data_IF_979430269763
#
_entry.id   IF_979430269763
#
_cell.length_a   1.000
_cell.length_b   1.000
_cell.length_c   1.000
_cell.angle_alpha   90.00
_cell.angle_beta   90.00
_cell.angle_gamma   90.00
#
_symmetry.space_group_name_H-M   'P 1'
#
loop_
_entity.id
_entity.type
_entity.pdbx_description
1 polymer ?
#
# COMPACT_ATOMS: atom_id res chain seq x y z
N UNK A 1 48.10 -37.26 -32.04
CA UNK A 1 47.44 -36.08 -31.67
C UNK A 1 45.85 -36.68 -31.47
N UNK A 2 45.30 -36.38 -30.13
CA UNK A 2 43.90 -36.52 -29.99
C UNK A 2 43.44 -35.24 -29.15
N UNK A 3 42.86 -34.66 -29.62
CA UNK A 3 42.25 -33.38 -29.31
C UNK A 3 40.94 -33.92 -28.28
N UNK A 4 41.24 -33.24 -26.97
CA UNK A 4 40.19 -33.83 -25.84
C UNK A 4 38.98 -32.64 -25.97
N UNK A 5 37.88 -33.01 -26.87
CA UNK A 5 36.81 -31.73 -26.89
C UNK A 5 36.35 -31.79 -25.33
N UNK A 6 36.28 -30.95 -24.49
CA UNK A 6 35.56 -30.36 -23.26
C UNK A 6 34.38 -30.29 -23.26
N UNK A 7 33.05 -30.62 -23.15
CA UNK A 7 31.90 -29.97 -23.16
C UNK A 7 31.44 -29.48 -21.85
N UNK A 8 31.37 -28.32 -21.48
CA UNK A 8 31.30 -27.58 -20.75
C UNK A 8 29.30 -27.48 -20.71
N UNK A 9 28.78 -28.72 -19.69
CA UNK A 9 27.50 -28.67 -19.47
C UNK A 9 26.92 -27.58 -18.67
N UNK A 10 26.60 -26.53 -18.85
CA UNK A 10 25.58 -25.23 -18.32
C UNK A 10 24.62 -26.30 -17.73
N UNK A 11 24.57 -25.97 -16.32
CA UNK A 11 23.48 -26.53 -15.25
C UNK A 11 22.36 -25.26 -15.48
N UNK A 12 21.74 -24.98 -15.93
CA UNK A 12 20.60 -23.94 -15.58
C UNK A 12 19.59 -24.42 -14.36
N UNK A 13 20.24 -24.37 -13.06
CA UNK A 13 18.95 -24.63 -12.00
C UNK A 13 17.83 -23.95 -12.51
N UNK A 14 16.52 -24.26 -12.89
CA UNK A 14 15.32 -23.67 -12.73
C UNK A 14 15.29 -24.18 -11.83
N UNK A 15 14.95 -23.02 -10.82
CA UNK A 15 14.24 -22.94 -9.26
C UNK A 15 12.81 -23.26 -9.54
N UNK A 16 12.06 -23.84 -9.95
CA UNK A 16 10.87 -24.39 -9.67
C UNK A 16 9.85 -23.54 -8.35
N UNK A 17 9.53 -23.34 -8.20
CA UNK A 17 8.94 -22.37 -7.22
C UNK A 17 7.86 -23.61 -7.39
N UNK A 18 7.29 -24.09 -6.54
CA UNK A 18 6.52 -24.66 -6.13
C UNK A 18 5.15 -24.38 -5.51
N UNK A 19 3.96 -24.47 -6.46
CA UNK A 19 2.95 -23.37 -6.01
C UNK A 19 2.60 -24.01 -4.14
N UNK A 20 3.65 -23.09 -3.22
CA UNK A 20 2.73 -23.68 -2.11
C UNK A 20 1.41 -23.04 -1.45
N UNK A 21 0.63 -23.84 -0.79
CA UNK A 21 0.08 -23.17 -0.05
C UNK A 21 -0.18 -21.88 1.05
N UNK A 22 -1.04 -20.88 0.81
CA UNK A 22 -0.93 -19.85 1.48
C UNK A 22 -0.05 -20.24 3.07
N UNK A 23 0.86 -19.60 3.04
CA UNK A 23 1.65 -19.92 4.36
C UNK A 23 0.90 -19.15 5.64
N UNK A 24 0.52 -20.27 6.10
CA UNK A 24 -0.45 -20.44 7.50
C UNK A 24 0.11 -19.09 8.89
N UNK A 25 1.29 -18.84 8.70
CA UNK A 25 2.16 -18.22 9.96
C UNK A 25 2.15 -16.77 9.55
N UNK A 26 2.31 -15.71 10.26
CA UNK A 26 3.19 -15.07 10.49
C UNK A 26 4.60 -14.57 10.08
N UNK A 27 5.14 -15.95 10.24
CA UNK A 27 6.72 -16.41 10.32
C UNK A 27 7.19 -17.06 9.09
N UNK A 28 6.33 -17.27 8.16
CA UNK A 28 6.31 -17.48 6.62
C UNK A 28 7.43 -17.19 5.46
N UNK A 29 8.16 -16.16 6.03
CA UNK A 29 8.72 -15.24 5.09
C UNK A 29 9.99 -15.32 5.23
N UNK A 30 10.86 -14.76 4.40
CA UNK A 30 12.65 -14.57 4.41
C UNK A 30 13.21 -12.86 4.39
N UNK A 31 14.01 -12.88 5.02
CA UNK A 31 14.86 -11.64 4.62
C UNK A 31 15.02 -10.91 3.22
N UNK A 32 15.20 -10.28 2.72
CA UNK A 32 15.83 -9.93 1.39
C UNK A 32 16.39 -8.45 1.41
N UNK A 33 18.07 -8.70 1.17
CA UNK A 33 18.96 -7.41 1.43
C UNK A 33 18.61 -6.40 0.12
N UNK A 34 17.74 -5.39 0.11
CA UNK A 34 17.76 -4.51 -0.28
C UNK A 34 18.82 -3.15 -0.11
N UNK A 35 19.23 -2.41 -1.14
CA UNK A 35 19.65 -0.85 -0.78
C UNK A 35 20.33 -0.63 0.82
N UNK A 36 20.82 -1.85 1.33
CA UNK A 36 21.32 -2.14 2.42
C UNK A 36 20.87 -1.96 3.94
N UNK A 37 19.59 -2.77 3.42
CA UNK A 37 18.33 -2.93 4.68
C UNK A 37 17.74 -4.71 4.31
N UNK A 38 17.50 -5.12 5.74
CA UNK A 38 16.86 -6.57 5.28
C UNK A 38 15.66 -5.98 5.20
N UNK A 39 14.55 -6.68 3.87
CA UNK A 39 13.23 -6.22 4.21
C UNK A 39 12.67 -7.73 4.26
N UNK A 40 11.76 -7.61 5.09
CA UNK A 40 11.35 -9.04 5.41
C UNK A 40 9.95 -9.16 4.20
N UNK A 41 9.54 -10.52 3.47
CA UNK A 41 9.35 -10.92 2.55
C UNK A 41 8.86 -11.86 2.44
N UNK A 42 7.16 -12.06 1.95
CA UNK A 42 6.60 -13.48 1.72
C UNK A 42 6.35 -13.87 0.90
N UNK A 43 6.66 -14.74 -0.24
CA UNK A 43 6.09 -14.79 -1.61
C UNK A 43 5.65 -16.35 -1.87
N UNK A 44 4.34 -16.61 -2.53
CA UNK A 44 3.67 -17.67 -3.07
C UNK A 44 2.94 -17.33 -3.90
N UNK A 45 1.99 -18.68 -4.86
CA UNK A 45 1.44 -18.43 -5.70
C UNK A 45 1.83 -18.94 -6.93
N UNK A 46 1.57 -18.57 -7.83
CA UNK A 46 2.03 -19.48 -9.11
C UNK A 46 1.67 -18.30 -10.80
N UNK A 47 2.24 -17.98 -11.14
CA UNK A 47 2.00 -16.87 -12.75
C UNK A 47 2.58 -15.41 -12.06
N UNK A 48 2.71 -14.33 -13.14
CA UNK A 48 3.31 -13.40 -13.31
C UNK A 48 3.70 -12.76 -11.51
N UNK A 49 4.71 -12.57 -11.18
CA UNK A 49 4.90 -11.23 -10.05
C UNK A 49 4.30 -10.16 -9.91
N UNK A 50 3.43 -10.41 -8.61
CA UNK A 50 2.85 -9.40 -8.05
C UNK A 50 3.20 -8.91 -7.11
N UNK A 51 4.00 -7.33 -6.53
CA UNK A 51 4.48 -6.82 -5.99
C UNK A 51 2.82 -6.15 -5.18
N UNK A 52 2.70 -6.59 -3.88
CA UNK A 52 1.72 -5.91 -2.78
C UNK A 52 2.05 -4.55 -2.23
N UNK A 53 2.14 -3.48 -2.35
CA UNK A 53 2.36 -2.08 -1.62
C UNK A 53 1.72 -2.38 -0.73
N UNK A 54 1.72 -2.17 0.99
CA UNK A 54 0.51 -1.50 2.14
C UNK A 54 0.84 -0.04 1.74
N UNK A 55 -0.15 0.33 2.37
CA UNK A 55 -0.95 1.56 2.86
C UNK A 55 -0.14 1.80 3.98
N UNK A 56 -0.62 3.44 4.73
CA UNK A 56 -0.22 3.95 6.11
C UNK A 56 0.63 5.47 5.96
N UNK A 57 1.68 5.47 5.54
CA UNK A 57 2.89 5.03 5.26
C UNK A 57 3.27 3.83 6.34
N UNK A 58 2.80 3.95 7.82
CA UNK A 58 3.46 2.91 8.85
C UNK A 58 2.94 1.48 8.75
N UNK A 59 2.22 1.13 7.69
CA UNK A 59 1.32 -0.69 7.82
C UNK A 59 2.37 -1.34 7.27
N UNK A 60 1.72 -2.78 7.25
CA UNK A 60 2.57 -3.73 7.23
C UNK A 60 2.10 -4.98 6.36
N UNK A 61 2.63 -5.95 5.65
CA UNK A 61 2.18 -6.65 4.73
C UNK A 61 0.69 -7.27 4.99
N UNK A 62 0.93 -7.76 6.17
CA UNK A 62 -0.01 -8.64 6.77
C UNK A 62 -1.39 -8.18 6.64
N UNK A 63 -1.70 -6.80 6.80
CA UNK A 63 -3.36 -5.99 6.44
C UNK A 63 -3.45 -6.93 4.88
N UNK A 64 -2.52 -7.07 4.35
CA UNK A 64 -3.18 -7.12 2.35
C UNK A 64 -3.16 -9.03 2.23
N UNK A 65 -3.66 -9.94 2.86
CA UNK A 65 -3.60 -11.35 2.95
C UNK A 65 -5.55 -11.47 2.38
N UNK A 66 -5.82 -10.39 2.46
CA UNK A 66 -7.08 -10.51 1.40
C UNK A 66 -7.27 -10.66 -0.18
N UNK A 67 -5.93 -10.49 -0.49
CA UNK A 67 -5.58 -10.64 -1.79
C UNK A 67 -4.82 -11.83 -1.69
N UNK A 68 -4.81 -12.70 -1.13
CA UNK A 68 -4.37 -14.24 -1.16
C UNK A 68 -5.12 -15.11 -2.46
N UNK A 69 -6.24 -14.86 -2.33
CA UNK A 69 -7.12 -15.45 -3.86
C UNK A 69 -6.32 -15.00 -5.21
N UNK A 70 -5.72 -14.16 -5.24
CA UNK A 70 -4.98 -13.98 -6.59
C UNK A 70 -3.68 -14.89 -6.54
N UNK A 71 -3.32 -15.73 -5.69
CA UNK A 71 -2.11 -16.98 -5.49
C UNK A 71 -3.13 -17.71 -6.96
N UNK A 72 -3.57 -18.19 -6.98
CA UNK A 72 -3.88 -19.35 -8.39
C UNK A 72 -3.72 -18.54 -9.36
N UNK A 73 -3.48 -17.00 -9.92
CA UNK A 73 -2.80 -16.69 -10.98
C UNK A 73 -1.85 -15.78 -11.13
N UNK A 74 -1.40 -15.55 -9.87
CA UNK A 74 -0.06 -14.51 -9.68
C UNK A 74 0.37 -14.97 -8.46
N UNK A 75 2.27 -14.71 -8.93
CA UNK A 75 2.72 -14.97 -7.58
C UNK A 75 2.75 -13.95 -6.81
N UNK A 76 2.40 -13.99 -5.91
CA UNK A 76 1.92 -13.05 -5.11
C UNK A 76 3.42 -12.44 -3.99
N UNK A 77 3.80 -10.80 -4.07
CA UNK A 77 4.95 -10.55 -3.17
C UNK A 77 4.38 -9.54 -2.13
N UNK A 78 4.35 -10.51 -1.11
CA UNK A 78 3.81 -9.25 0.10
C UNK A 78 5.69 -8.69 0.84
N UNK A 79 5.37 -7.79 1.48
CA UNK A 79 6.95 -7.34 1.80
C UNK A 79 6.54 -6.19 3.25
N UNK A 80 7.59 -6.13 3.98
CA UNK A 80 7.52 -4.87 4.90
C UNK A 80 8.38 -4.09 4.24
N UNK A 81 8.06 -2.87 4.31
CA UNK A 81 8.78 -1.76 3.69
C UNK A 81 10.28 -1.28 4.86
N UNK A 82 10.85 -0.67 4.15
CA UNK A 82 11.87 -0.27 5.39
C UNK A 82 11.26 0.51 6.55
N UNK A 83 11.98 0.12 7.90
CA UNK A 83 11.21 0.64 9.03
C UNK A 83 9.30 -0.03 9.48
N UNK A 84 9.11 -0.60 8.52
CA UNK A 84 7.53 -1.27 9.21
C UNK A 84 7.65 -2.76 9.61
N UNK A 85 7.47 -3.32 10.67
CA UNK A 85 7.33 -4.82 11.14
C UNK A 85 8.53 -5.30 11.77
N UNK A 86 8.75 -6.55 11.12
CA UNK A 86 9.73 -7.01 10.88
C UNK A 86 11.30 -6.93 10.15
N UNK A 87 10.92 -5.88 9.31
CA UNK A 87 12.08 -5.16 8.37
C UNK A 87 12.86 -4.47 9.33
N UNK A 88 14.17 -4.33 8.96
CA UNK A 88 15.25 -3.42 9.32
C UNK A 88 14.41 -1.91 9.57
N UNK A 89 14.76 -1.21 10.80
CA UNK A 89 15.05 0.22 10.90
C UNK A 89 15.79 1.24 11.22
N UNK A 90 15.19 2.38 10.43
CA UNK A 90 16.52 3.36 10.51
C UNK A 90 17.19 3.77 11.59
N UNK A 91 17.89 4.35 11.43
CA UNK A 91 19.80 4.74 12.59
C UNK A 91 18.77 6.18 12.88
N UNK A 92 18.87 6.95 11.33
CA UNK A 92 17.90 8.34 11.68
C UNK A 92 16.14 8.20 10.77
N UNK A 93 15.17 8.62 11.79
CA UNK A 93 14.08 8.72 10.84
C UNK A 93 13.97 9.19 9.81
N UNK A 94 14.57 10.63 9.37
CA UNK A 94 15.08 11.05 8.21
C UNK A 94 15.09 10.00 6.51
N UNK A 95 15.77 8.47 7.49
CA UNK A 95 15.84 7.71 6.11
C UNK A 95 14.62 7.22 5.67
N UNK A 96 13.19 7.41 6.77
CA UNK A 96 12.18 6.97 5.93
C UNK A 96 11.71 8.35 4.32
N UNK A 97 11.73 7.79 3.29
CA UNK A 97 11.04 8.32 2.32
C UNK A 97 10.25 8.15 1.56
N UNK A 98 9.18 8.73 0.64
CA UNK A 98 8.78 8.07 -0.36
C UNK A 98 9.57 7.58 -1.74
N UNK A 99 10.80 8.19 -1.66
CA UNK A 99 11.63 8.34 -2.55
C UNK A 99 12.17 6.56 -2.32
N UNK A 100 12.60 6.50 -0.87
CA UNK A 100 13.22 5.30 -0.32
C UNK A 100 12.43 4.27 -0.79
N UNK A 101 11.04 4.34 -0.57
CA UNK A 101 10.17 2.74 -0.56
C UNK A 101 10.04 2.65 -1.99
N UNK A 102 9.99 3.69 -2.64
CA UNK A 102 9.88 3.75 -4.58
C UNK A 102 11.49 2.36 -4.52
N UNK A 103 12.34 3.18 -4.26
CA UNK A 103 13.82 1.85 -4.57
C UNK A 103 13.81 1.03 -4.18
N UNK A 104 13.30 0.87 -3.16
CA UNK A 104 13.16 -1.19 -2.52
C UNK A 104 12.28 -1.62 -3.33
N UNK A 105 10.93 -0.83 -3.83
CA UNK A 105 10.95 -1.65 -5.15
C UNK A 105 11.23 -2.65 -6.03
N UNK A 106 12.29 -1.47 -6.56
CA UNK A 106 13.56 -1.74 -7.86
C UNK A 106 14.11 -2.89 -7.03
N UNK A 107 15.12 -2.51 -6.10
CA UNK A 107 15.74 -3.63 -5.34
C UNK A 107 15.14 -4.67 -5.11
N UNK A 108 14.05 -4.99 -5.04
CA UNK A 108 13.29 -6.33 -4.48
C UNK A 108 12.89 -7.07 -5.92
N UNK A 109 12.83 -6.35 -7.03
CA UNK A 109 12.17 -6.33 -8.31
C UNK A 109 13.64 -7.65 -8.51
N UNK A 110 14.38 -6.51 -8.53
CA UNK A 110 16.12 -7.31 -8.65
C UNK A 110 16.67 -8.47 -8.04
N UNK A 111 16.64 -8.20 -6.80
CA UNK A 111 16.97 -9.01 -5.75
C UNK A 111 15.86 -10.72 -6.31
N UNK A 112 15.42 -10.28 -6.75
CA UNK A 112 14.55 -11.66 -6.95
C UNK A 112 14.58 -12.15 -8.55
N UNK A 113 15.11 -11.53 -9.19
CA UNK A 113 15.43 -11.95 -10.53
C UNK A 113 14.20 -11.76 -11.36
N UNK A 114 13.69 -10.60 -11.29
CA UNK A 114 12.11 -10.43 -12.15
C UNK A 114 12.62 -9.58 -13.38
N UNK A 115 12.18 -10.07 -14.74
CA UNK A 115 12.73 -8.90 -15.73
C UNK A 115 11.06 -7.88 -15.53
N UNK A 116 10.00 -7.85 -15.23
CA UNK A 116 9.31 -7.07 -14.99
C UNK A 116 7.92 -7.75 -14.15
N UNK A 117 7.44 -6.55 -13.24
CA UNK A 117 6.43 -7.41 -12.13
C UNK A 117 5.09 -6.55 -12.58
N UNK A 118 4.44 -7.03 -12.20
CA UNK A 118 2.63 -6.39 -11.82
C UNK A 118 2.79 -5.98 -10.16
N UNK A 119 2.16 -4.75 -10.40
CA UNK A 119 2.43 -3.71 -9.39
C UNK A 119 0.57 -2.63 -8.50
N UNK A 120 0.74 -3.51 -7.30
CA UNK A 120 -0.69 -2.60 -6.81
C UNK A 120 0.02 -2.56 -5.55
N UNK A 121 -0.75 -0.68 -5.77
CA UNK A 121 -0.45 -0.07 -4.61
C UNK A 121 -1.95 0.54 -3.83
N UNK A 122 -1.67 0.35 -2.67
CA UNK A 122 -2.93 0.34 -2.06
C UNK A 122 -2.79 1.77 -1.23
N UNK A 123 -4.03 2.72 -1.12
CA UNK A 123 -3.59 4.08 0.12
C UNK A 123 -2.17 4.56 -0.25
N UNK A 124 -1.38 4.81 1.17
CA UNK A 124 -0.15 5.55 0.45
C UNK A 124 0.84 4.46 -0.14
N UNK A 125 0.64 3.16 -0.11
CA UNK A 125 0.85 1.73 -1.33
C UNK A 125 1.41 2.66 -2.85
N UNK A 126 -0.23 3.25 -3.07
CA UNK A 126 -0.68 3.96 -4.73
C UNK A 126 0.04 4.95 -4.71
N UNK A 127 0.92 5.66 -3.82
CA UNK A 127 2.22 6.74 -4.02
C UNK A 127 2.97 6.45 -4.44
N UNK A 128 3.45 5.36 -3.97
CA UNK A 128 4.83 4.42 -4.45
C UNK A 128 4.79 4.02 -5.48
N UNK A 129 3.63 2.93 -5.82
CA UNK A 129 3.26 2.78 -6.83
C UNK A 129 3.35 3.67 -8.09
N UNK A 130 2.91 4.70 -8.12
CA UNK A 130 2.78 5.58 -9.55
C UNK A 130 3.95 6.20 -9.56
N UNK A 131 5.27 6.46 -7.79
CA UNK A 131 6.17 6.85 -8.50
C UNK A 131 7.29 5.97 -8.70
N UNK A 132 6.99 4.96 -8.67
CA UNK A 132 7.85 3.11 -9.16
C UNK A 132 7.52 3.16 -10.86
N UNK A 133 6.27 3.57 -11.16
CA UNK A 133 5.53 3.10 -12.43
C UNK A 133 6.18 4.13 -13.85
N UNK A 134 6.33 5.53 -12.68
CA UNK A 134 6.90 6.63 -13.58
C UNK A 134 8.38 6.89 -13.97
N UNK A 135 8.84 6.34 -12.87
CA UNK A 135 10.77 5.78 -13.05
C UNK A 135 11.24 4.93 -13.52
N UNK A 136 10.41 3.42 -13.40
CA UNK A 136 10.70 2.15 -13.94
C UNK A 136 9.84 1.70 -14.86
N UNK A 137 8.96 2.67 -16.11
CA UNK A 137 8.32 2.30 -16.76
C UNK A 137 8.20 0.54 -17.61
N UNK A 138 9.39 0.57 -17.93
CA UNK A 138 9.93 -0.63 -18.72
C UNK A 138 9.75 -1.79 -17.87
N UNK A 139 10.07 -1.96 -16.42
CA UNK A 139 10.01 -2.91 -15.48
C UNK A 139 8.64 -3.37 -15.00
N UNK A 140 7.44 -2.17 -15.30
CA UNK A 140 5.97 -2.55 -14.95
C UNK A 140 5.30 -3.05 -16.30
N UNK A 141 4.34 -4.64 -15.64
CA UNK A 141 3.90 -5.26 -16.70
C UNK A 141 2.41 -4.68 -16.50
N UNK A 142 1.80 -4.30 -16.09
CA UNK A 142 0.78 -3.50 -15.06
C UNK A 142 0.19 -3.02 -13.81
N UNK A 143 -0.17 -1.81 -13.81
CA UNK A 143 -0.16 -0.62 -12.41
C UNK A 143 -1.64 -0.74 -12.12
N UNK A 144 -1.93 -1.27 -10.50
CA UNK A 144 -2.99 -0.87 -10.06
C UNK A 144 -2.78 -0.08 -8.82
N UNK A 145 -3.66 1.11 -8.85
CA UNK A 145 -3.89 1.89 -8.08
C UNK A 145 -5.18 1.44 -7.21
N UNK A 146 -4.86 1.70 -6.06
CA UNK A 146 -6.05 0.80 -5.07
C UNK A 146 -6.71 2.33 -4.09
N UNK A 147 -7.90 2.58 -4.82
CA UNK A 147 -7.98 3.63 -3.22
C UNK A 147 -7.21 4.78 -2.99
N UNK A 148 -6.30 5.39 -3.67
CA UNK A 148 -5.18 6.10 -3.17
C UNK A 148 -4.96 7.72 -3.72
N UNK A 149 -4.20 8.33 -3.28
CA UNK A 149 -3.75 9.99 -3.95
C UNK A 149 -2.95 10.32 -5.10
N UNK A 150 -3.08 10.92 -5.75
CA UNK A 150 -2.59 11.81 -6.59
C UNK A 150 -1.60 12.97 -6.39
N UNK A 151 -1.88 13.81 -5.33
CA UNK A 151 -0.95 15.05 -4.81
C UNK A 151 -1.46 15.05 -3.54
N UNK A 152 -0.37 15.71 -2.56
CA UNK A 152 -0.66 16.15 -1.54
C UNK A 152 -2.04 17.04 -1.29
N UNK A 153 -2.56 18.14 -2.10
CA UNK A 153 -3.66 18.43 -2.06
C UNK A 153 -4.65 17.75 -1.88
N UNK A 154 -4.62 16.39 -2.60
CA UNK A 154 -5.59 15.37 -2.32
C UNK A 154 -5.69 14.69 -1.03
N UNK A 155 -4.17 14.53 -0.58
CA UNK A 155 -3.73 14.00 0.98
C UNK A 155 -4.88 14.92 1.73
N UNK A 156 -4.70 16.30 1.86
CA UNK A 156 -4.66 17.35 2.63
C UNK A 156 -6.36 17.39 2.60
N UNK A 157 -7.09 17.39 0.97
CA UNK A 157 -8.55 17.08 1.50
C UNK A 157 -8.98 16.12 1.83
N UNK A 158 -8.33 14.90 1.91
CA UNK A 158 -9.16 13.96 2.50
C UNK A 158 -9.03 13.92 3.90
N UNK A 159 -7.75 14.13 4.31
CA UNK A 159 -7.90 14.75 5.57
C UNK A 159 -8.83 16.05 6.32
N UNK A 160 -8.70 16.77 5.91
CA UNK A 160 -10.09 17.79 6.21
C UNK A 160 -11.80 17.17 6.07
N UNK A 161 -12.00 16.42 4.99
CA UNK A 161 -12.90 15.31 5.12
C UNK A 161 -13.20 14.54 6.01
N UNK A 162 -12.14 13.71 7.07
CA UNK A 162 -12.23 12.74 7.94
C UNK A 162 -11.87 13.81 9.31
N UNK A 163 -11.81 14.71 9.21
CA UNK A 163 -11.98 15.90 10.61
C UNK A 163 -13.49 16.02 10.38
N UNK A 164 -13.88 16.75 9.43
CA UNK A 164 -15.35 17.47 9.18
C UNK A 164 -16.24 15.74 9.60
N UNK A 165 -16.10 14.54 8.97
CA UNK A 165 -17.27 13.20 9.35
C UNK A 165 -16.81 13.21 10.77
N UNK A 166 -15.40 13.14 11.55
CA UNK A 166 -15.40 13.14 13.31
C UNK A 166 -16.03 14.02 14.33
N UNK A 167 -16.21 15.60 13.36
CA UNK A 167 -16.79 16.55 14.28
C UNK A 167 -18.01 16.35 14.13
N UNK A 168 -18.61 16.37 12.95
CA UNK A 168 -19.85 15.67 12.79
C UNK A 168 -20.64 14.29 13.38
N UNK A 169 -20.30 13.22 13.56
CA UNK A 169 -20.36 11.75 13.89
C UNK A 169 -20.41 11.45 15.64
N UNK A 170 -18.89 12.13 15.66
CA UNK A 170 -18.04 12.03 17.43
C UNK A 170 -17.69 13.84 17.63
N UNK A 171 -18.75 14.10 18.13
CA UNK A 171 -18.70 15.77 18.21
C UNK A 171 -18.06 15.56 19.78
N UNK A 172 -18.15 14.92 20.50
CA UNK A 172 -17.68 14.55 21.92
C UNK A 172 -16.34 14.13 22.10
N UNK A 173 -15.66 13.42 20.76
CA UNK A 173 -14.45 13.36 20.56
C UNK A 173 -13.67 14.09 19.72
N UNK A 174 -14.23 15.27 19.16
CA UNK A 174 -13.73 16.09 18.46
C UNK A 174 -13.58 17.89 19.52
N UNK A 175 -14.56 17.66 20.11
CA UNK A 175 -14.54 18.56 21.28
C UNK A 175 -13.32 18.33 22.51
N UNK A 176 -13.14 17.39 23.05
CA UNK A 176 -12.07 17.11 23.38
C UNK A 176 -10.51 16.91 22.95
N UNK A 177 -11.01 16.45 21.46
CA UNK A 177 -9.47 16.83 20.83
C UNK A 177 -9.32 18.45 20.88
N UNK A 178 -10.00 19.23 20.07
CA UNK A 178 -9.59 20.48 20.16
C UNK A 178 -9.58 21.05 21.27
N UNK A 179 -10.29 20.99 22.92
CA UNK A 179 -10.00 21.63 23.84
C UNK A 179 -8.27 20.62 24.18
N UNK A 180 -7.60 19.89 23.81
CA UNK A 180 -6.23 19.54 24.20
C UNK A 180 -5.51 20.39 23.28
N UNK A 181 -5.74 20.74 22.29
CA UNK A 181 -4.93 20.97 20.82
C UNK A 181 -4.46 22.49 21.25
N UNK A 182 -5.73 23.63 22.45
CA UNK A 182 -5.09 24.69 22.36
C UNK A 182 -4.24 24.78 23.44
N UNK A 183 -3.61 23.52 24.07
CA UNK A 183 -2.19 23.32 24.65
C UNK A 183 -1.60 23.24 24.00
N UNK A 184 -1.46 23.22 22.98
CA UNK A 184 0.07 23.58 21.91
C UNK A 184 -0.22 21.85 21.11
N UNK A 185 -0.83 20.39 21.82
CA UNK A 185 -0.88 19.36 21.39
C UNK A 185 -1.01 18.89 19.82
N UNK A 186 -0.30 18.20 19.17
CA UNK A 186 -0.13 18.07 17.51
C UNK A 186 -0.33 16.46 17.55
N UNK A 187 -0.40 16.62 16.33
CA UNK A 187 -1.31 14.67 16.03
C UNK A 187 0.10 13.68 15.97
N UNK A 188 1.13 14.19 16.61
CA UNK A 188 2.38 12.78 16.90
C UNK A 188 2.22 12.62 18.13
N UNK A 189 1.47 13.71 19.34
CA UNK A 189 1.60 13.55 20.43
C UNK A 189 0.57 12.44 21.04
N UNK A 190 0.87 11.74 22.38
CA UNK A 190 0.24 10.51 22.28
C UNK A 190 -0.85 10.75 22.89
N UNK A 191 -1.24 12.11 23.67
CA UNK A 191 -2.38 12.12 24.36
C UNK A 191 -2.97 12.31 22.93
N UNK A 192 -2.87 12.78 21.58
CA UNK A 192 -3.75 13.51 20.77
C UNK A 192 -4.36 11.72 20.03
N UNK A 193 -3.38 10.99 19.64
CA UNK A 193 -3.41 9.72 19.30
C UNK A 193 -4.39 8.87 19.82
N UNK A 194 -4.55 9.06 21.54
CA UNK A 194 -5.09 8.52 22.33
C UNK A 194 -6.57 8.71 22.13
N UNK A 195 -7.09 10.41 22.07
CA UNK A 195 -8.17 10.28 21.90
C UNK A 195 -8.64 10.23 20.54
N UNK A 196 -8.23 10.69 19.49
CA UNK A 196 -8.81 10.25 17.85
C UNK A 196 -8.67 8.51 17.83
N UNK A 197 -7.94 7.92 18.12
CA UNK A 197 -8.35 6.81 18.40
C UNK A 197 -9.46 6.28 18.73
N UNK A 198 -10.09 7.08 19.93
CA UNK A 198 -11.93 6.40 20.21
C UNK A 198 -12.69 6.23 19.18
N UNK A 199 -12.30 7.35 17.83
CA UNK A 199 -13.14 7.16 16.51
C UNK A 199 -13.27 5.19 16.07
N UNK A 200 -14.21 4.80 16.11
CA UNK A 200 -13.98 3.37 15.67
C UNK A 200 -13.01 3.12 14.02
N UNK A 201 -12.22 2.51 13.81
CA UNK A 201 -11.87 2.43 12.39
C UNK A 201 -12.67 2.20 11.59
N UNK A 202 -13.65 0.95 11.24
CA UNK A 202 -14.39 1.04 10.36
C UNK A 202 -15.69 2.22 10.12
N UNK A 203 -15.28 3.15 10.91
CA UNK A 203 -16.47 4.51 10.53
C UNK A 203 -15.89 5.11 9.22
N UNK A 204 -14.38 5.77 8.90
CA UNK A 204 -13.69 6.02 8.11
C UNK A 204 -13.26 4.92 6.92
N UNK A 205 -13.61 3.69 7.55
CA UNK A 205 -12.29 3.13 6.17
C UNK A 205 -13.64 2.11 5.46
N UNK A 206 -14.64 2.18 5.96
CA UNK A 206 -15.54 1.18 5.50
C UNK A 206 -16.88 1.77 5.03
N UNK A 207 -17.30 1.12 4.09
CA UNK A 207 -19.24 1.38 3.69
C UNK A 207 -19.60 0.79 5.04
N UNK A 208 -20.13 -0.54 5.54
CA UNK A 208 -20.44 -1.23 6.84
C UNK A 208 -19.14 -1.63 7.70
N UNK A 209 -19.21 -0.66 8.59
CA UNK A 209 -18.25 -1.00 9.93
C UNK A 209 -18.15 -2.60 10.32
N UNK A 210 -19.36 -3.60 10.00
CA UNK A 210 -19.27 -4.70 10.74
C UNK A 210 -18.37 -5.28 10.08
N UNK A 211 -17.96 -5.02 8.50
CA UNK A 211 -16.66 -5.76 7.91
C UNK A 211 -15.25 -6.17 8.92
N UNK A 212 -15.16 -5.06 9.40
CA UNK A 212 -13.81 -5.19 10.67
C UNK A 212 -14.19 -5.21 12.18
N UNK A 213 -15.52 -5.80 12.37
CA UNK A 213 -15.59 -6.63 13.90
C UNK A 213 -14.81 -7.80 14.10
N UNK A 214 -14.23 -7.88 14.69
CA UNK A 214 -13.79 -9.68 15.22
C UNK A 214 -14.93 -10.86 14.60
N UNK A 215 -14.17 -11.43 13.94
CA UNK A 215 -15.83 -12.47 13.56
C UNK A 215 -14.64 -13.99 14.47
N UNK A 216 -15.84 -14.75 14.84
CA UNK A 216 -15.58 -16.19 14.71
C UNK A 216 -14.36 -16.75 14.05
N UNK A 217 -13.61 -17.34 14.10
CA UNK A 217 -12.56 -18.54 13.11
C UNK A 217 -12.42 -17.39 12.36
N UNK A 218 -12.06 -16.70 12.84
CA UNK A 218 -10.60 -15.41 12.06
C UNK A 218 -9.60 -15.25 12.62
N UNK A 219 -8.52 -15.78 12.32
CA UNK A 219 -7.06 -15.32 13.38
C UNK A 219 -6.91 -13.72 13.19
N UNK A 220 -7.03 -13.23 14.42
CA UNK A 220 -6.76 -12.09 15.05
C UNK A 220 -4.92 -11.64 14.59
N UNK A 221 -4.69 -10.96 13.54
CA UNK A 221 -3.15 -11.41 13.26
C UNK A 221 -2.78 -9.97 13.68
N UNK A 222 -1.49 -9.77 14.30
CA UNK A 222 -1.44 -8.16 14.74
C UNK A 222 -0.96 -7.13 13.67
N UNK A 223 -1.15 -5.86 13.65
CA UNK A 223 -1.49 -4.99 12.64
C UNK A 223 -0.33 -3.85 13.08
N UNK A 224 1.25 -4.25 12.96
CA UNK A 224 1.81 -3.43 14.04
C UNK A 224 1.47 -1.60 12.86
N UNK A 225 1.38 -0.75 13.17
CA UNK A 225 1.60 0.49 12.97
C UNK A 225 2.66 1.33 13.30
N UNK A 226 3.67 1.91 12.46
CA UNK A 226 5.06 2.62 12.95
C UNK A 226 4.29 3.89 12.79
N UNK A 227 4.01 4.46 13.98
CA UNK A 227 3.62 5.83 13.83
C UNK A 227 4.43 6.85 14.22
N UNK A 228 5.60 6.60 14.63
CA UNK A 228 6.84 7.68 14.12
C UNK A 228 7.31 7.64 12.84
N UNK A 229 7.21 6.78 12.01
CA UNK A 229 7.57 6.61 10.71
C UNK A 229 6.43 7.74 10.14
N UNK A 230 5.20 7.19 10.22
CA UNK A 230 3.81 8.04 9.37
C UNK A 230 4.04 9.22 9.86
N UNK A 231 4.52 9.80 11.19
CA UNK A 231 4.20 11.41 11.25
C UNK A 231 5.98 11.92 10.78
N UNK A 232 6.65 11.25 10.81
CA UNK A 232 7.83 11.83 9.92
C UNK A 232 7.68 12.24 8.64
N UNK A 233 6.89 11.08 8.00
CA UNK A 233 6.46 11.72 6.71
C UNK A 233 5.55 12.48 6.37
N UNK A 234 4.22 12.50 7.04
CA UNK A 234 3.27 13.10 6.62
C UNK A 234 3.59 14.73 7.27
N UNK A 235 4.36 14.79 8.37
CA UNK A 235 4.25 15.81 9.05
C UNK A 235 3.82 15.43 10.11
N UNK A 236 4.31 16.47 11.71
CA UNK A 236 4.12 15.58 12.89
C UNK A 236 2.27 16.40 13.30
N UNK A 237 1.85 16.86 12.45
CA UNK A 237 0.42 17.77 12.74
C UNK A 237 -0.33 16.74 11.46
N UNK A 238 0.09 15.85 11.22
CA UNK A 238 -0.16 15.06 9.76
C UNK A 238 -1.77 15.10 9.83
N UNK A 239 -2.66 14.84 11.03
CA UNK A 239 -3.86 14.31 10.57
C UNK A 239 -4.73 15.90 10.51
N UNK A 240 -3.83 16.70 10.63
CA UNK A 240 -4.59 18.40 10.36
C UNK A 240 -3.88 18.90 9.19
N UNK A 241 -2.87 19.03 9.23
CA UNK A 241 -1.77 19.52 8.55
C UNK A 241 -0.87 18.64 7.37
N UNK A 242 -0.54 18.47 6.22
CA UNK A 242 -0.02 17.52 5.47
C UNK A 242 1.30 18.32 5.57
N UNK A 243 1.91 18.07 5.53
CA UNK A 243 3.85 18.36 5.56
C UNK A 243 4.73 16.79 5.22
N UNK A 244 6.28 17.48 5.32
CA UNK A 244 7.12 16.44 5.42
C UNK A 244 7.30 16.22 4.23
N UNK A 245 7.79 14.81 3.69
CA UNK A 245 8.03 14.29 2.43
C UNK A 245 6.46 14.27 1.96
N UNK A 246 5.78 14.13 2.33
CA UNK A 246 4.20 13.85 1.58
C UNK A 246 3.71 15.00 1.36
N UNK A 247 3.93 16.04 1.95
CA UNK A 247 3.81 17.63 1.30
C UNK A 247 4.01 18.34 0.06
N UNK A 248 4.85 17.20 -0.17
CA UNK A 248 5.68 17.78 -1.44
C UNK A 248 5.50 16.62 -2.92
N UNK A 249 5.06 15.99 -2.62
CA UNK A 249 4.56 14.79 -3.38
C UNK A 249 3.16 15.40 -4.59
N UNK A 250 3.15 15.24 -6.05
CA UNK A 250 2.70 15.73 -6.30
C UNK A 250 2.76 15.25 -7.98
N UNK A 251 1.90 14.06 -8.83
CA UNK A 251 2.11 13.23 -9.77
C UNK A 251 0.91 13.76 -10.87
N UNK A 252 -0.26 14.60 -11.18
CA UNK A 252 -0.76 14.98 -11.47
C UNK A 252 -0.68 15.58 -12.87
N UNK A 253 -0.09 16.20 -13.54
CA UNK A 253 0.93 16.37 -14.63
C UNK A 253 1.88 15.36 -15.19
N UNK A 254 2.13 14.20 -14.45
CA UNK A 254 2.68 12.82 -14.74
C UNK A 254 2.54 11.86 -15.13
N UNK A 255 0.91 11.48 -14.37
CA UNK A 255 0.46 10.64 -14.48
C UNK A 255 -0.48 10.23 -15.92
N UNK A 256 0.02 11.14 -16.68
CA UNK A 256 -0.52 10.43 -18.86
C UNK A 256 0.32 10.37 -19.27
N UNK A 257 1.86 10.21 -18.77
CA UNK A 257 3.30 9.33 -19.09
C UNK A 257 3.36 8.24 -18.76
N UNK A 258 2.34 7.15 -17.97
CA UNK A 258 2.21 5.82 -17.38
C UNK A 258 2.14 5.17 -18.95
N UNK A 259 2.79 4.42 -18.87
CA UNK A 259 3.23 3.49 -20.53
C UNK A 259 2.63 2.28 -20.36
N UNK A 260 2.43 1.84 -19.21
CA UNK A 260 1.84 0.41 -19.05
C UNK A 260 0.05 0.57 -19.19
N UNK A 261 -0.46 -0.42 -18.89
CA UNK A 261 -1.50 -0.70 -18.67
C UNK A 261 -2.01 -0.21 -17.44
N UNK A 262 -3.35 0.67 -16.79
CA UNK A 262 -3.02 1.27 -15.87
C UNK A 262 -5.08 1.00 -15.46
N UNK A 263 -4.97 0.43 -14.26
CA UNK A 263 -6.30 0.42 -13.37
C UNK A 263 -6.50 1.16 -12.27
N UNK A 264 -7.55 2.29 -12.20
CA UNK A 264 -7.57 2.73 -10.70
C UNK A 264 -9.14 2.53 -9.82
N UNK A 265 -9.05 2.22 -8.94
CA UNK A 265 -10.56 2.28 -8.34
C UNK A 265 -10.11 2.60 -6.45
N UNK A 266 -11.77 2.71 -6.66
CA UNK A 266 -11.48 3.58 -5.51
C UNK A 266 -13.64 3.30 -4.81
N UNK A 267 -13.31 3.22 -3.70
CA UNK A 267 -15.18 2.99 -3.22
C UNK A 267 -15.73 4.24 -3.21
N UNK A 268 -17.05 3.79 -2.99
CA UNK A 268 -17.85 5.51 -3.40
C UNK A 268 -18.19 5.96 -1.98
N UNK A 269 -17.83 5.16 -0.79
CA UNK A 269 -18.32 5.38 0.63
C UNK A 269 -17.00 5.41 1.23
N UNK A 270 -15.90 5.68 0.63
CA UNK A 270 -14.39 6.35 0.91
C UNK A 270 -14.45 7.25 1.52
N UNK A 271 -14.00 7.53 2.84
CA UNK A 271 -14.07 9.13 3.57
C UNK A 271 -12.71 9.25 4.47
N UNK A 272 -11.65 8.04 3.54
CA UNK A 272 -10.06 8.88 3.61
C UNK A 272 -9.57 9.14 2.24
N UNK A 273 -9.95 8.34 1.21
CA UNK A 273 -9.56 8.66 -0.27
C UNK A 273 -10.79 8.82 -1.02
N UNK A 274 -11.40 10.18 -0.80
CA UNK A 274 -12.75 10.82 -1.08
C UNK A 274 -12.98 10.39 -2.22
N UNK A 275 -13.95 10.05 -3.05
CA UNK A 275 -14.83 9.70 -4.50
C UNK A 275 -14.82 10.82 -5.27
N UNK A 276 -14.47 12.19 -4.93
CA UNK A 276 -14.83 12.91 -5.41
C UNK A 276 -13.23 13.64 -6.28
N UNK A 277 -12.64 13.39 -5.74
CA UNK A 277 -11.28 13.57 -5.73
C UNK A 277 -10.34 11.91 -6.19
N UNK A 278 -11.20 11.19 -6.34
CA UNK A 278 -11.01 9.80 -7.09
C UNK A 278 -11.04 9.92 -8.57
N UNK A 279 -12.47 10.46 -9.09
CA UNK A 279 -12.91 10.61 -10.08
C UNK A 279 -12.09 11.77 -10.93
N UNK A 280 -11.02 12.80 -10.64
CA UNK A 280 -10.37 13.32 -11.01
C UNK A 280 -8.91 12.70 -11.57
N UNK A 281 -8.78 11.40 -11.04
CA UNK A 281 -7.53 10.49 -11.52
C UNK A 281 -7.78 10.39 -13.53
N UNK A 282 -9.01 10.12 -13.82
CA UNK A 282 -9.52 10.74 -14.95
C UNK A 282 -8.97 11.24 -16.01
N UNK A 283 -8.67 12.21 -15.64
CA UNK A 283 -8.65 14.01 -15.99
C UNK A 283 -6.56 13.48 -16.01
N UNK A 284 -6.12 13.50 -15.15
CA UNK A 284 -4.89 13.08 -14.90
C UNK A 284 -4.04 12.14 -15.47
N UNK A 285 -5.13 10.73 -15.72
CA UNK A 285 -4.40 9.62 -16.66
C UNK A 285 -5.66 9.08 -17.44
N UNK A 286 -6.12 10.05 -17.99
CA UNK A 286 -7.12 9.52 -19.29
C UNK A 286 -6.84 8.10 -19.83
N UNK A 287 -6.03 7.27 -19.58
CA UNK A 287 -5.51 5.92 -20.57
C UNK A 287 -5.82 5.50 -19.83
N UNK A 288 -5.90 5.00 -18.11
CA UNK A 288 -6.35 4.15 -17.35
C UNK A 288 -7.60 3.43 -17.24
N UNK A 289 -8.14 2.54 -17.35
CA UNK A 289 -9.41 1.89 -16.80
C UNK A 289 -9.51 2.41 -15.14
N UNK A 290 -10.71 2.78 -14.90
CA UNK A 290 -11.30 3.48 -13.52
C UNK A 290 -12.64 2.78 -13.41
N UNK A 291 -12.74 2.85 -12.13
CA UNK A 291 -13.84 1.85 -11.51
C UNK A 291 -14.18 2.81 -10.25
N UNK A 292 -15.65 2.30 -9.92
CA UNK A 292 -16.17 2.92 -8.70
C UNK A 292 -16.50 1.94 -7.66
N UNK A 293 -16.11 1.12 -6.63
CA UNK A 293 -17.12 -0.09 -6.13
C UNK A 293 -18.12 1.29 -5.13
N UNK A 294 -19.12 -0.16 -5.77
CA UNK A 294 -20.83 1.14 -5.29
C UNK A 294 -20.41 0.90 -3.55
N UNK A 295 -20.61 -0.70 -2.85
CA UNK A 295 -20.67 -0.82 -1.76
C UNK A 295 -19.63 -1.31 -0.48
N UNK A 296 -18.23 -0.64 -1.18
CA UNK A 296 -17.06 0.00 -0.14
C UNK A 296 -16.97 1.07 0.17
N UNK A 297 -16.42 1.34 0.97
CA UNK A 297 -15.19 2.37 1.68
C UNK A 297 -13.67 2.18 1.21
N UNK A 298 -12.86 2.42 2.05
CA UNK A 298 -11.30 2.01 1.52
C UNK A 298 -10.86 1.02 1.16
N UNK A 299 -11.46 -0.02 1.71
CA UNK A 299 -11.36 -1.32 1.50
C UNK A 299 -12.23 -2.49 0.59
N UNK A 300 -12.11 -2.47 -0.78
CA UNK A 300 -13.10 -2.95 -1.58
C UNK A 300 -12.75 -4.34 -1.75
N UNK A 301 -11.20 -4.90 -1.42
CA UNK A 301 -11.23 -6.56 -0.69
C UNK A 301 -11.70 -7.14 -0.04
N UNK A 302 -12.01 -6.33 0.86
CA UNK A 302 -12.96 -6.82 2.45
C UNK A 302 -14.56 -6.94 1.87
N UNK A 303 -15.29 -5.79 1.29
CA UNK A 303 -16.32 -5.52 1.28
C UNK A 303 -17.26 -5.65 0.17
N UNK A 304 -16.13 -5.63 -1.10
CA UNK A 304 -16.70 -6.28 -2.00
C UNK A 304 -15.95 -7.22 -3.49
N UNK A 305 -15.34 -8.13 -2.49
CA UNK A 305 -14.46 -9.40 -2.84
C UNK A 305 -14.57 -10.01 -4.24
N UNK A 306 -15.43 -10.20 -4.46
CA UNK A 306 -16.16 -11.15 -5.62
C UNK A 306 -15.72 -10.40 -6.93
N UNK A 307 -16.46 -9.34 -7.08
CA UNK A 307 -16.22 -7.86 -7.71
C UNK A 307 -14.86 -7.63 -8.28
N UNK A 308 -14.35 -7.44 -7.09
CA UNK A 308 -13.30 -6.78 -7.43
C UNK A 308 -11.48 -7.97 -7.55
N UNK A 309 -11.97 -9.13 -7.17
CA UNK A 309 -10.99 -10.44 -7.56
C UNK A 309 -11.65 -10.74 -8.77
N UNK A 310 -12.65 -10.82 -9.35
CA UNK A 310 -12.74 -11.02 -10.80
C UNK A 310 -12.15 -9.63 -11.83
N UNK A 311 -12.51 -8.63 -11.02
CA UNK A 311 -11.80 -7.15 -11.99
C UNK A 311 -10.65 -7.62 -12.55
N UNK A 312 -9.57 -7.49 -11.02
CA UNK A 312 -8.00 -8.31 -10.55
C UNK A 312 -7.52 -9.05 -11.87
N UNK A 313 -8.11 -10.57 -11.72
CA UNK A 313 -8.03 -10.94 -12.47
C UNK A 313 -7.50 -11.21 -14.14
N UNK A 314 -8.98 -10.38 -14.35
CA UNK A 314 -9.14 -10.35 -15.84
C UNK A 314 -7.76 -8.97 -15.94
N UNK A 315 -7.53 -8.07 -15.55
CA UNK A 315 -7.02 -6.49 -15.86
C UNK A 315 -5.38 -7.54 -15.70
N UNK A 316 -4.90 -8.53 -14.79
CA UNK A 316 -3.66 -8.89 -14.32
C UNK A 316 -2.94 -10.21 -15.57
N UNK A 317 -4.16 -10.24 -16.47
CA UNK A 317 -3.66 -11.08 -17.70
C UNK A 317 -3.07 -10.78 -18.85
#
# INVERSE_FOLDING_TARGET
>A
MKAILSSLLLVFSFCFLHAQNPPDSWNDGKYITVNGAKLWVVIYGKGDPLIIIPGGPGGAHFSYRDFDSLAATSTLIYYDAFGRDKSDTAKDVKEYSLERDIEDIEGLRRALHFDMINVLGHSYGGLVAQGYGLRYPQHVKHLVLANTFHSFVMWQKNDDNSNHEIKTNYPEVWDTLMKVRETGVISSDPIHQQIYGRVPYGFLYAYNPDYFKPRPGKKNYPNPFNSKLYYQMVGKDGDFIVGSDIGNFDYRSKLKNLSMPVLIYGGRFDRVAVPEMMIKFKEYCPQAKFVMFEFSGHNPQVEEPAVLFSLLREFLQ
#
